data_IF_599678809498
#
_entry.id   IF_599678809498
#
_cell.length_a   1.000
_cell.length_b   1.000
_cell.length_c   1.000
_cell.angle_alpha   90.00
_cell.angle_beta   90.00
_cell.angle_gamma   90.00
#
_symmetry.space_group_name_H-M   'P 1'
#
loop_
_entity.id
_entity.type
_entity.pdbx_description
1 polymer ?
#
# COMPACT_ATOMS: atom_id res chain seq x y z
N UNK A 1 -38.82 2.49 -51.59
CA UNK A 1 -39.72 2.16 -49.83
C UNK A 1 -38.32 1.57 -49.56
N UNK A 2 -37.55 2.39 -48.38
CA UNK A 2 -36.27 1.75 -47.64
C UNK A 2 -36.55 1.81 -46.01
N UNK A 3 -36.05 1.42 -45.76
CA UNK A 3 -36.25 1.36 -44.32
C UNK A 3 -34.74 1.23 -43.44
N UNK A 4 -33.99 1.87 -42.95
CA UNK A 4 -32.94 2.06 -42.57
C UNK A 4 -33.07 1.56 -40.69
N UNK A 5 -32.40 0.58 -40.46
CA UNK A 5 -32.45 -0.44 -39.44
C UNK A 5 -31.07 0.17 -39.02
N UNK A 6 -31.30 1.47 -38.10
CA UNK A 6 -29.87 1.85 -37.36
C UNK A 6 -29.88 0.95 -36.25
N UNK A 7 -29.12 -0.03 -36.12
CA UNK A 7 -29.05 -1.18 -35.32
C UNK A 7 -28.15 0.19 -33.71
N UNK A 8 -28.88 0.40 -33.05
CA UNK A 8 -28.48 0.99 -31.53
C UNK A 8 -27.68 -0.02 -30.74
N UNK A 9 -26.74 0.03 -30.74
CA UNK A 9 -25.97 -0.98 -30.27
C UNK A 9 -26.03 -0.57 -28.97
N UNK A 10 -26.76 -1.10 -28.00
CA UNK A 10 -27.29 -0.67 -26.34
C UNK A 10 -25.57 -1.72 -25.41
N UNK A 11 -24.81 -0.50 -25.25
CA UNK A 11 -23.96 -1.10 -24.42
C UNK A 11 -24.43 -1.79 -23.14
N UNK A 12 -24.89 -2.79 -22.69
CA UNK A 12 -25.72 -3.12 -21.63
C UNK A 12 -24.49 -3.15 -20.42
N UNK A 13 -24.57 -1.87 -19.98
CA UNK A 13 -23.84 -2.19 -18.74
C UNK A 13 -24.69 -3.00 -17.82
N UNK A 14 -22.94 -3.83 -17.08
CA UNK A 14 -23.09 -4.91 -15.78
C UNK A 14 -22.75 -4.45 -14.84
N UNK A 15 -23.32 -4.39 -13.74
CA UNK A 15 -23.05 -4.03 -12.29
C UNK A 15 -22.46 -5.57 -11.99
N UNK A 16 -21.61 -5.29 -11.11
CA UNK A 16 -21.18 -6.27 -10.78
C UNK A 16 -20.82 -5.79 -9.13
N UNK A 17 -21.65 -6.54 -8.14
CA UNK A 17 -21.79 -6.17 -6.78
C UNK A 17 -21.09 -6.85 -6.27
N UNK A 18 -20.25 -6.32 -5.27
CA UNK A 18 -19.45 -7.52 -4.69
C UNK A 18 -19.01 -6.32 -2.97
N UNK A 19 -18.92 -7.44 -1.77
CA UNK A 19 -18.19 -7.49 -0.59
C UNK A 19 -17.49 -7.21 -0.64
N UNK A 20 -16.56 -5.60 -0.15
CA UNK A 20 -14.99 -4.83 0.31
C UNK A 20 -15.18 -4.09 1.07
N UNK A 21 -13.39 -4.50 1.76
CA UNK A 21 -12.88 -3.70 2.61
C UNK A 21 -12.34 -2.36 2.21
N UNK A 22 -12.99 -1.45 2.46
CA UNK A 22 -12.53 0.19 2.73
C UNK A 22 -11.12 0.60 3.35
N UNK A 23 -10.12 1.25 3.40
CA UNK A 23 -9.02 1.61 4.87
C UNK A 23 -9.79 3.41 4.62
N UNK A 24 -9.99 4.12 4.68
CA UNK A 24 -10.20 5.64 5.65
C UNK A 24 -9.10 6.51 6.34
N UNK A 25 -8.17 6.93 5.49
CA UNK A 25 -7.37 7.59 6.54
C UNK A 25 -7.39 8.93 6.99
N UNK A 26 -8.01 9.52 8.24
CA UNK A 26 -7.73 10.82 8.22
C UNK A 26 -6.68 10.93 9.76
N UNK A 27 -6.01 12.68 9.19
CA UNK A 27 -5.31 12.97 10.39
C UNK A 27 -6.15 13.77 11.49
N UNK A 28 -5.95 12.98 12.76
CA UNK A 28 -5.91 13.69 13.88
C UNK A 28 -5.65 14.76 14.79
N UNK A 29 -6.39 15.25 14.97
CA UNK A 29 -6.17 17.07 15.93
C UNK A 29 -6.27 16.46 17.17
N UNK A 30 -5.35 15.63 18.06
CA UNK A 30 -5.74 15.93 19.63
C UNK A 30 -5.37 17.08 20.51
N UNK A 31 -5.99 17.04 21.45
CA UNK A 31 -5.43 18.04 22.59
C UNK A 31 -4.39 17.64 22.98
N UNK A 32 -3.67 18.35 24.07
CA UNK A 32 -2.03 18.30 24.04
C UNK A 32 -2.54 17.18 25.32
N UNK A 33 -3.17 16.37 26.16
CA UNK A 33 -3.55 15.55 26.76
C UNK A 33 -3.89 14.21 25.98
N UNK A 34 -4.71 14.17 25.05
CA UNK A 34 -4.89 13.38 24.03
C UNK A 34 -3.63 12.76 23.81
N UNK A 35 -2.79 13.46 23.18
CA UNK A 35 -1.52 12.96 22.67
C UNK A 35 -0.64 12.87 23.72
N UNK A 36 -0.77 13.05 25.06
CA UNK A 36 0.10 12.40 26.16
C UNK A 36 -0.59 10.76 26.45
N UNK A 37 -1.81 10.92 26.31
CA UNK A 37 -2.54 9.59 26.36
C UNK A 37 -2.26 8.80 25.13
N UNK A 38 -2.43 9.10 24.17
CA UNK A 38 -2.27 8.18 22.76
C UNK A 38 -0.75 7.77 22.80
N UNK A 39 0.55 8.50 23.22
CA UNK A 39 1.49 8.57 23.59
C UNK A 39 1.87 6.86 24.54
N UNK A 40 1.19 7.11 25.47
CA UNK A 40 1.06 6.24 26.71
C UNK A 40 0.68 5.09 25.86
N UNK A 41 -0.83 4.59 25.33
CA UNK A 41 -1.19 3.59 24.41
C UNK A 41 -0.35 3.37 23.96
N UNK A 42 -0.11 4.12 22.55
CA UNK A 42 1.57 3.28 22.15
C UNK A 42 2.76 2.69 22.79
N UNK A 43 3.00 3.44 23.92
CA UNK A 43 4.11 2.70 24.99
C UNK A 43 3.71 1.35 25.31
N UNK A 44 2.61 1.13 25.83
CA UNK A 44 2.05 0.48 26.38
C UNK A 44 2.05 -1.03 25.27
N UNK A 45 1.03 -0.52 23.98
CA UNK A 45 0.96 -1.90 23.00
C UNK A 45 1.93 -2.39 22.54
N UNK A 46 3.43 -1.34 22.54
CA UNK A 46 4.44 -1.93 22.12
C UNK A 46 5.46 -2.64 22.85
N UNK A 47 5.17 -2.35 24.25
CA UNK A 47 5.66 -3.31 25.44
C UNK A 47 5.44 -4.76 25.36
N UNK A 48 3.66 -4.66 25.51
CA UNK A 48 2.68 -6.12 25.64
C UNK A 48 3.05 -6.61 24.10
N UNK A 49 3.35 -6.20 22.96
CA UNK A 49 4.09 -6.75 22.20
C UNK A 49 5.19 -7.66 22.25
N UNK A 50 6.18 -6.43 22.86
CA UNK A 50 7.83 -7.36 22.72
C UNK A 50 7.88 -8.07 23.99
N UNK A 51 7.37 -8.13 24.85
CA UNK A 51 6.41 -8.87 26.27
C UNK A 51 6.19 -10.16 25.08
N UNK A 52 5.30 -10.08 24.98
CA UNK A 52 4.91 -11.27 24.12
C UNK A 52 5.50 -12.43 22.93
N UNK A 53 6.46 -11.09 22.32
CA UNK A 53 7.34 -11.43 21.13
C UNK A 53 8.22 -12.79 22.08
N UNK A 54 9.10 -11.90 22.75
CA UNK A 54 10.18 -12.33 23.81
C UNK A 54 9.77 -13.43 24.43
N UNK A 55 8.62 -13.60 24.80
CA UNK A 55 7.74 -14.95 25.55
C UNK A 55 8.30 -16.27 24.69
N UNK A 56 7.29 -15.80 23.42
CA UNK A 56 7.19 -16.79 22.44
C UNK A 56 8.28 -17.11 21.60
N UNK A 57 9.58 -16.45 21.57
CA UNK A 57 10.93 -16.74 21.71
C UNK A 57 11.79 -17.61 22.37
N UNK A 58 11.56 -17.30 23.46
CA UNK A 58 11.83 -17.94 24.48
C UNK A 58 11.28 -19.83 24.88
N UNK A 59 10.18 -19.41 25.10
CA UNK A 59 9.05 -20.96 25.09
C UNK A 59 9.78 -21.68 23.53
N UNK A 60 9.88 -21.14 22.34
CA UNK A 60 10.50 -22.15 21.39
C UNK A 60 11.57 -22.48 21.70
N UNK A 61 12.69 -21.84 22.23
CA UNK A 61 13.99 -22.36 22.97
C UNK A 61 14.14 -23.45 23.51
N UNK A 62 13.36 -23.29 24.20
CA UNK A 62 13.58 -23.46 25.95
C UNK A 62 12.36 -25.14 26.37
N UNK A 63 11.42 -24.75 25.85
CA UNK A 63 10.49 -25.77 26.09
C UNK A 63 9.34 -26.77 24.78
N UNK A 64 9.44 -26.07 23.67
CA UNK A 64 8.59 -26.48 22.68
C UNK A 64 9.05 -27.84 22.48
N UNK A 65 10.66 -28.83 23.01
CA UNK A 65 10.53 -30.09 22.91
C UNK A 65 9.99 -30.67 24.25
N UNK A 66 10.38 -30.06 25.05
CA UNK A 66 9.72 -30.80 26.36
C UNK A 66 8.49 -30.85 26.93
N UNK A 67 7.69 -29.70 26.65
CA UNK A 67 6.21 -30.21 26.65
C UNK A 67 5.31 -30.03 25.56
N UNK A 68 5.62 -29.96 24.56
CA UNK A 68 4.64 -30.01 23.39
C UNK A 68 3.10 -28.74 23.38
N UNK A 69 3.16 -27.81 24.34
CA UNK A 69 2.58 -26.94 24.34
C UNK A 69 2.80 -25.80 23.65
N UNK A 70 1.51 -25.04 22.96
CA UNK A 70 2.26 -24.03 22.36
C UNK A 70 1.41 -22.92 22.83
N UNK A 71 2.22 -21.77 22.78
CA UNK A 71 2.17 -20.50 23.62
C UNK A 71 1.32 -20.11 22.27
N UNK A 72 0.06 -19.52 22.66
CA UNK A 72 -1.14 -19.04 21.79
C UNK A 72 -1.12 -17.38 21.84
N UNK A 73 -2.11 -16.81 21.42
CA UNK A 73 -3.02 -15.41 21.78
C UNK A 73 -3.99 -15.84 22.61
N UNK A 74 -5.06 -17.43 23.04
CA UNK A 74 -5.36 -17.13 24.27
C UNK A 74 -4.95 -17.52 25.51
N UNK A 75 -3.97 -18.06 25.45
CA UNK A 75 -2.59 -17.73 26.60
C UNK A 75 -2.03 -16.71 26.82
N UNK A 76 -1.63 -16.42 25.76
CA UNK A 76 -1.17 -14.68 26.51
C UNK A 76 -2.07 -13.37 26.48
N UNK A 77 -3.46 -13.75 25.81
CA UNK A 77 -4.37 -12.79 26.91
C UNK A 77 -4.87 -13.44 28.25
N UNK A 78 -4.78 -14.13 28.83
CA UNK A 78 -4.85 -14.73 29.91
C UNK A 78 -3.90 -14.15 30.94
N UNK A 79 -3.00 -14.27 30.51
CA UNK A 79 -1.64 -13.73 31.69
C UNK A 79 -1.39 -11.67 31.20
N UNK A 80 -2.11 -11.47 29.99
CA UNK A 80 -2.39 -9.91 30.19
C UNK A 80 -3.60 -9.96 31.00
N UNK A 81 -4.09 -10.39 31.68
CA UNK A 81 -5.19 -9.96 32.68
C UNK A 81 -3.96 -9.98 34.10
N UNK A 82 -3.36 -11.02 34.17
CA UNK A 82 -2.71 -10.97 35.64
C UNK A 82 -1.76 -9.65 35.80
N UNK A 83 -0.94 -9.71 34.41
CA UNK A 83 -0.11 -8.58 34.62
C UNK A 83 -0.70 -7.00 34.42
N UNK A 84 -2.26 -6.68 34.19
CA UNK A 84 -3.02 -5.67 34.04
C UNK A 84 -3.18 -5.14 35.65
N UNK A 85 -3.69 -6.39 36.16
CA UNK A 85 -3.94 -6.38 38.05
C UNK A 85 -3.13 -5.72 38.42
N UNK A 86 -1.48 -6.68 38.19
CA UNK A 86 -0.54 -5.99 38.86
C UNK A 86 0.38 -4.53 38.70
N UNK A 87 -0.11 -4.18 37.38
CA UNK A 87 0.89 -3.05 36.74
C UNK A 87 -0.44 -1.79 36.51
N UNK A 88 -0.75 -0.70 37.23
CA UNK A 88 -0.88 0.31 36.87
C UNK A 88 -1.07 0.81 35.71
N UNK A 89 -0.11 1.09 35.15
CA UNK A 89 0.25 1.92 33.80
C UNK A 89 -0.41 1.01 32.65
N UNK A 90 -0.28 -0.45 32.88
CA UNK A 90 -0.55 -1.19 31.74
C UNK A 90 -2.55 -0.86 31.96
N UNK A 91 -3.23 -0.85 33.09
CA UNK A 91 -4.24 -1.07 33.37
C UNK A 91 -4.87 0.62 33.00
N UNK A 92 -4.47 1.35 33.08
CA UNK A 92 -4.97 2.67 32.31
C UNK A 92 -4.95 2.54 31.13
N UNK A 93 -4.64 1.80 29.79
CA UNK A 93 -4.80 1.42 28.73
C UNK A 93 -5.40 0.94 28.51
N UNK A 94 -6.51 0.93 27.58
CA UNK A 94 -7.35 0.49 26.91
C UNK A 94 -7.00 -1.63 26.77
N UNK A 95 -8.15 -1.87 27.44
CA UNK A 95 -7.32 -3.63 27.36
C UNK A 95 -8.01 -4.56 25.94
N UNK A 96 -9.10 -3.78 25.21
CA UNK A 96 -8.91 -4.34 24.02
C UNK A 96 -7.82 -3.78 23.04
N UNK A 97 -7.18 -2.55 23.07
CA UNK A 97 -6.25 -2.51 22.35
C UNK A 97 -5.17 -3.16 22.56
N UNK A 98 -4.88 -3.66 23.55
CA UNK A 98 -3.79 -4.36 23.98
C UNK A 98 -4.21 -6.24 23.88
N UNK A 99 -5.22 -6.45 23.98
CA UNK A 99 -5.92 -7.34 22.92
C UNK A 99 -5.44 -7.34 22.16
N UNK A 100 -6.26 -6.53 21.00
CA UNK A 100 -5.62 -6.66 19.40
C UNK A 100 -4.16 -6.49 19.31
N UNK A 101 -3.29 -5.92 20.07
CA UNK A 101 -1.88 -5.87 20.04
C UNK A 101 -1.55 -7.69 20.09
N UNK A 102 -1.88 -8.48 20.93
CA UNK A 102 -1.52 -9.75 20.76
C UNK A 102 -2.40 -10.64 19.86
N UNK A 103 -3.40 -10.17 18.85
CA UNK A 103 -3.61 -10.28 17.96
C UNK A 103 -2.95 -10.51 17.09
N UNK A 104 -2.44 -9.57 16.64
CA UNK A 104 -1.98 -8.79 15.60
C UNK A 104 -0.50 -9.85 15.43
N UNK A 105 0.35 -9.77 17.09
CA UNK A 105 1.46 -10.61 16.96
C UNK A 105 1.22 -12.05 16.68
N UNK A 106 -0.33 -12.76 17.14
CA UNK A 106 -0.86 -14.55 16.28
C UNK A 106 -0.79 -13.96 14.92
N UNK A 107 -1.34 -12.60 14.30
CA UNK A 107 -1.42 -12.57 12.92
C UNK A 107 -0.15 -12.18 12.03
N UNK A 108 0.48 -12.22 12.87
CA UNK A 108 2.19 -12.08 12.39
C UNK A 108 2.90 -13.53 11.97
N UNK A 109 2.87 -13.94 13.55
CA UNK A 109 3.23 -15.71 13.23
C UNK A 109 2.36 -16.57 12.37
N UNK A 110 1.30 -16.36 11.75
CA UNK A 110 0.81 -17.23 11.15
C UNK A 110 0.99 -16.80 10.02
N UNK A 111 1.13 -15.35 9.28
CA UNK A 111 1.89 -15.29 7.99
C UNK A 111 3.35 -15.51 7.56
N UNK A 112 3.95 -15.40 8.82
CA UNK A 112 5.53 -15.73 8.70
C UNK A 112 5.37 -17.79 8.48
N UNK A 113 4.69 -18.16 9.52
CA UNK A 113 4.87 -19.95 8.83
C UNK A 113 4.17 -19.91 7.21
N UNK A 114 3.06 -19.36 6.76
CA UNK A 114 2.51 -19.87 5.73
C UNK A 114 3.18 -19.17 4.93
N UNK A 115 4.97 -18.54 4.84
CA UNK A 115 5.78 -17.98 3.90
C UNK A 115 5.42 -16.67 3.35
N UNK A 116 4.10 -15.96 4.31
CA UNK A 116 3.72 -14.73 3.33
C UNK A 116 3.86 -13.53 4.49
N UNK A 117 4.85 -14.12 5.13
CA UNK A 117 6.08 -13.01 5.56
C UNK A 117 7.01 -12.78 6.43
N UNK A 118 7.99 -12.43 6.70
CA UNK A 118 9.03 -12.39 7.83
C UNK A 118 9.12 -12.74 9.40
N UNK A 119 9.73 -13.33 9.74
CA UNK A 119 9.85 -13.17 11.86
C UNK A 119 9.43 -12.32 12.11
N UNK A 120 8.45 -12.50 12.92
CA UNK A 120 7.79 -10.94 13.88
C UNK A 120 9.18 -10.44 14.08
N UNK A 121 9.54 -9.10 14.29
CA UNK A 121 10.03 -7.84 14.57
C UNK A 121 9.51 -7.17 15.88
N UNK A 122 11.16 -6.74 17.11
CA UNK A 122 11.01 -6.65 17.80
C UNK A 122 10.28 -4.94 17.67
N UNK A 123 9.57 -3.92 18.29
CA UNK A 123 8.90 -2.29 17.89
C UNK A 123 9.97 -1.68 18.70
N UNK A 124 10.39 -0.53 18.28
CA UNK A 124 11.19 -0.10 19.07
C UNK A 124 10.49 1.66 19.05
N UNK A 125 10.06 2.12 19.88
CA UNK A 125 10.02 4.09 19.83
C UNK A 125 10.33 4.86 18.73
N UNK A 126 8.90 5.37 18.07
CA UNK A 126 8.92 6.09 16.90
C UNK A 126 9.20 5.12 15.88
N UNK A 127 9.18 3.94 15.64
CA UNK A 127 8.93 3.31 14.74
C UNK A 127 7.68 2.49 14.32
N UNK A 128 6.79 3.53 14.23
CA UNK A 128 5.62 2.85 13.75
C UNK A 128 4.56 2.64 14.78
N UNK A 129 4.92 3.52 15.89
CA UNK A 129 4.22 3.17 17.24
C UNK A 129 2.01 3.33 16.69
N UNK A 130 1.50 2.12 16.98
CA UNK A 130 0.42 2.04 16.66
C UNK A 130 -0.67 1.19 17.97
N UNK A 131 -1.86 2.12 17.83
CA UNK A 131 -3.15 1.30 18.81
C UNK A 131 -4.08 0.75 17.56
N UNK A 132 -5.06 -0.49 17.67
CA UNK A 132 -5.96 -0.60 17.19
C UNK A 132 -7.21 -1.03 18.12
N UNK A 133 -8.23 -0.53 17.57
CA UNK A 133 -9.93 -1.14 18.23
C UNK A 133 -10.79 -1.87 17.12
N UNK A 134 -11.55 -2.52 17.80
CA UNK A 134 -12.69 -3.17 17.19
C UNK A 134 -13.98 -2.37 16.76
N UNK A 135 -14.26 -2.59 15.57
CA UNK A 135 -15.13 -1.52 14.92
C UNK A 135 -16.53 -0.97 16.19
N UNK A 136 -16.76 -2.27 16.88
CA UNK A 136 -18.17 -1.72 17.97
C UNK A 136 -17.96 -0.87 18.82
N UNK A 137 -16.14 -0.61 19.04
CA UNK A 137 -16.12 -0.01 20.21
C UNK A 137 -15.51 1.57 19.65
N UNK A 138 -16.03 2.23 18.36
CA UNK A 138 -15.46 3.06 17.59
C UNK A 138 -16.77 3.62 16.77
N UNK A 139 -17.37 5.22 17.26
CA UNK A 139 -17.86 5.67 16.89
C UNK A 139 -17.29 6.90 16.26
N UNK A 140 -17.84 7.52 14.76
CA UNK A 140 -17.63 8.20 14.38
C UNK A 140 -18.81 9.42 13.91
N UNK A 141 -18.15 10.59 13.88
CA UNK A 141 -19.32 11.70 13.60
C UNK A 141 -19.11 12.59 13.09
N UNK A 142 -19.86 13.08 12.00
CA UNK A 142 -19.51 14.26 11.30
C UNK A 142 -19.76 15.62 12.43
N UNK A 143 -19.05 16.53 12.30
CA UNK A 143 -19.57 17.77 12.72
C UNK A 143 -19.64 19.00 11.78
N UNK A 144 -19.08 19.16 10.44
CA UNK A 144 -19.27 19.69 9.46
C UNK A 144 -18.80 19.27 7.97
N UNK A 145 -19.28 20.39 7.12
CA UNK A 145 -18.23 20.20 5.86
C UNK A 145 -16.95 19.75 5.73
N UNK A 146 -16.05 20.03 7.14
CA UNK A 146 -14.21 20.43 7.09
C UNK A 146 -13.93 18.97 8.11
N UNK A 147 -14.73 18.62 8.85
CA UNK A 147 -14.27 17.78 10.16
C UNK A 147 -15.63 16.82 11.06
N UNK A 148 -14.68 15.93 11.50
CA UNK A 148 -15.24 15.44 11.64
C UNK A 148 -14.54 14.90 13.19
N UNK A 149 -15.37 13.67 14.18
CA UNK A 149 -14.75 13.22 15.23
C UNK A 149 -15.25 11.56 15.59
N UNK A 150 -13.77 10.98 15.99
CA UNK A 150 -14.28 9.37 16.39
C UNK A 150 -14.05 9.64 17.81
N UNK A 151 -14.74 8.86 18.22
CA UNK A 151 -14.65 8.45 20.09
C UNK A 151 -14.07 7.11 19.98
N UNK A 152 -13.07 7.01 20.55
CA UNK A 152 -12.12 5.99 20.97
C UNK A 152 -11.82 5.72 22.55
N UNK A 153 -12.21 4.36 22.78
CA UNK A 153 -12.63 3.49 24.00
C UNK A 153 -10.63 4.30 24.96
N UNK A 154 -11.42 4.98 26.23
CA UNK A 154 -10.80 5.81 27.04
C UNK A 154 -9.29 6.68 26.31
N UNK A 155 -10.23 7.34 25.07
CA UNK A 155 -9.50 8.39 24.47
C UNK A 155 -10.64 9.60 24.50
N UNK A 156 -11.59 9.06 24.35
CA UNK A 156 -12.99 10.03 24.40
C UNK A 156 -12.84 10.73 22.69
N UNK A 157 -13.53 11.74 22.56
CA UNK A 157 -13.60 12.58 21.35
C UNK A 157 -12.49 12.92 20.44
N UNK A 158 -12.30 12.82 19.52
CA UNK A 158 -10.83 12.95 18.63
C UNK A 158 -10.78 13.56 17.75
N UNK A 159 -10.81 15.37 17.38
CA UNK A 159 -11.15 15.84 16.22
C UNK A 159 -10.57 15.16 14.87
N UNK A 160 -10.77 15.05 13.90
CA UNK A 160 -10.24 14.78 12.28
C UNK A 160 -10.11 15.69 11.14
N UNK A 161 -9.53 16.14 10.53
CA UNK A 161 -9.86 16.58 8.89
C UNK A 161 -10.64 14.93 8.09
N UNK A 162 -12.23 15.75 7.96
CA UNK A 162 -13.04 15.11 6.86
C UNK A 162 -12.16 15.71 5.66
N UNK A 163 -11.93 14.99 4.98
CA UNK A 163 -11.29 14.98 3.58
C UNK A 163 -12.46 14.20 2.92
N UNK A 164 -13.09 13.38 2.79
CA UNK A 164 -14.14 12.50 2.48
C UNK A 164 -15.11 11.37 3.30
N UNK A 165 -16.10 11.34 2.60
CA UNK A 165 -17.25 10.96 3.49
C UNK A 165 -16.81 9.06 3.78
N UNK A 166 -16.95 8.64 4.99
CA UNK A 166 -16.77 7.54 6.06
C UNK A 166 -18.04 6.82 5.37
N UNK A 167 -18.15 5.31 4.55
CA UNK A 167 -19.11 4.36 4.15
C UNK A 167 -19.14 3.48 4.46
N UNK A 168 -19.88 2.84 4.87
CA UNK A 168 -20.05 1.54 5.25
C UNK A 168 -20.40 0.81 6.56
N UNK A 169 -19.83 -0.23 7.15
CA UNK A 169 -19.94 -0.55 8.30
C UNK A 169 -18.56 -0.58 8.87
N UNK A 170 -17.98 0.25 10.50
CA UNK A 170 -16.98 -0.14 10.78
C UNK A 170 -16.26 -1.01 11.02
N UNK A 171 -15.59 -1.88 10.74
CA UNK A 171 -14.81 -3.25 11.84
C UNK A 171 -13.53 -2.76 12.62
N UNK A 172 -13.04 -1.94 12.10
CA UNK A 172 -11.83 -1.79 12.45
C UNK A 172 -11.39 0.02 12.69
N UNK A 173 -10.43 0.58 13.48
CA UNK A 173 -9.72 1.30 13.82
C UNK A 173 -8.64 1.42 14.55
N UNK A 174 -7.16 1.89 13.26
CA UNK A 174 -6.12 1.83 13.80
C UNK A 174 -5.78 3.14 13.92
N UNK A 175 -5.20 3.58 15.07
CA UNK A 175 -4.33 4.66 15.33
C UNK A 175 -3.19 4.62 14.87
N UNK A 176 -2.05 5.62 14.40
CA UNK A 176 -1.09 5.31 13.76
C UNK A 176 -0.13 6.43 14.09
N UNK A 177 1.11 6.67 14.77
CA UNK A 177 1.96 7.81 14.84
C UNK A 177 2.57 8.17 13.41
N UNK A 178 2.93 9.04 12.50
CA UNK A 178 3.68 9.47 11.54
C UNK A 178 4.27 11.00 11.83
N UNK A 179 5.02 10.93 10.71
CA UNK A 179 6.10 11.88 10.91
C UNK A 179 5.29 13.28 10.33
N UNK A 180 3.71 13.37 10.05
CA UNK A 180 2.88 14.47 9.74
C UNK A 180 2.22 14.65 11.28
N UNK A 181 2.32 13.73 12.14
CA UNK A 181 0.99 13.51 13.31
C UNK A 181 0.47 12.46 13.37
N UNK A 182 -0.37 12.47 14.11
CA UNK A 182 -1.40 11.39 14.65
C UNK A 182 -2.71 11.13 13.04
N UNK A 183 -2.89 9.29 13.03
CA UNK A 183 -3.70 9.68 12.13
C UNK A 183 -4.39 8.19 12.19
N UNK A 184 -6.02 8.37 12.21
CA UNK A 184 -6.45 6.93 12.16
C UNK A 184 -6.94 6.45 10.88
N UNK A 185 -6.66 5.30 10.89
CA UNK A 185 -7.43 4.49 9.34
C UNK A 185 -8.71 3.33 10.24
N UNK A 186 -9.55 4.16 9.42
CA UNK A 186 -10.96 3.01 9.88
C UNK A 186 -11.50 2.40 8.60
N UNK A 187 -11.06 1.30 8.64
CA UNK A 187 -11.25 -0.09 7.87
C UNK A 187 -12.92 -0.24 7.95
N UNK A 188 -13.80 -0.23 6.82
CA UNK A 188 -15.21 -0.32 6.77
C UNK A 188 -15.01 -1.13 5.70
N UNK A 189 -16.12 -2.49 5.98
CA UNK A 189 -17.16 -3.24 5.13
C UNK A 189 -18.18 -2.71 4.30
N UNK A 190 -18.14 -2.85 3.24
CA UNK A 190 -18.71 -2.50 2.29
C UNK A 190 -19.62 -2.98 0.98
N UNK A 191 -20.53 -2.74 0.63
CA UNK A 191 -20.60 -3.44 -0.82
C UNK A 191 -20.43 -2.38 -1.74
N UNK A 192 -20.17 -2.31 -2.66
CA UNK A 192 -19.02 -1.45 -4.16
C UNK A 192 -19.95 -2.66 -5.37
N UNK A 193 -20.73 -1.52 -6.06
CA UNK A 193 -21.12 -1.73 -7.33
C UNK A 193 -19.55 -1.47 -8.44
N UNK A 194 -19.74 -2.55 -9.42
CA UNK A 194 -18.86 -1.78 -10.04
C UNK A 194 -19.22 -1.89 -11.38
N UNK A 195 -18.52 -0.77 -12.06
CA UNK A 195 -19.53 -0.38 -13.71
C UNK A 195 -18.61 -1.34 -14.62
N UNK A 196 -18.98 -2.58 -15.21
CA UNK A 196 -18.24 -3.23 -16.18
C UNK A 196 -19.22 -2.48 -17.74
N UNK A 197 -18.48 -1.45 -18.22
CA UNK A 197 -18.61 -1.49 -19.79
C UNK A 197 -18.48 -1.95 -20.65
N UNK A 198 -17.71 -3.20 -20.37
CA UNK A 198 -17.17 -3.68 -21.71
C UNK A 198 -15.92 -3.41 -22.18
N UNK A 199 -15.20 -1.96 -21.49
CA UNK A 199 -13.89 -1.26 -22.28
C UNK A 199 -13.28 -2.03 -21.27
N UNK A 200 -11.95 -2.62 -22.11
CA UNK A 200 -10.50 -2.85 -21.66
C UNK A 200 -9.42 -1.66 -21.93
N UNK A 201 -8.31 -1.59 -20.88
CA UNK A 201 -7.08 -0.90 -21.33
C UNK A 201 -6.05 -1.63 -21.09
N UNK A 202 -4.65 -1.62 -21.63
CA UNK A 202 -3.66 -1.73 -21.46
C UNK A 202 -2.48 -0.86 -20.83
N UNK A 203 -2.01 -0.87 -19.74
CA UNK A 203 -0.80 0.10 -19.32
C UNK A 203 0.04 -0.74 -18.83
N UNK A 204 1.40 0.26 -19.92
CA UNK A 204 2.49 -0.17 -19.37
C UNK A 204 2.99 1.05 -18.15
N UNK A 205 3.99 0.38 -17.36
CA UNK A 205 4.44 0.71 -16.39
C UNK A 205 5.95 1.11 -16.42
N UNK A 206 6.42 2.39 -16.56
CA UNK A 206 7.38 3.06 -16.96
C UNK A 206 7.97 3.75 -15.73
N UNK A 207 9.47 4.01 -15.78
CA UNK A 207 10.01 5.44 -15.00
C UNK A 207 9.67 6.32 -15.54
N UNK A 208 10.31 7.12 -16.66
CA UNK A 208 10.14 8.34 -17.35
C UNK A 208 8.44 8.79 -17.54
N UNK A 209 8.02 7.49 -18.27
CA UNK A 209 6.12 7.74 -18.29
C UNK A 209 5.78 6.90 -17.29
N UNK A 210 5.37 7.10 -16.05
CA UNK A 210 4.97 6.26 -14.83
C UNK A 210 3.59 5.21 -15.65
N UNK A 211 2.70 5.92 -16.11
CA UNK A 211 1.85 5.14 -17.06
C UNK A 211 1.29 5.69 -18.32
N UNK A 212 1.62 4.57 -19.37
CA UNK A 212 1.27 4.88 -20.42
C UNK A 212 0.05 3.57 -20.81
N UNK A 213 -1.03 4.49 -21.37
CA UNK A 213 -2.64 3.32 -21.83
C UNK A 213 -2.33 3.26 -22.67
N UNK A 214 -2.76 2.08 -23.36
CA UNK A 214 -2.94 1.88 -24.65
C UNK A 214 -3.74 2.81 -26.37
N UNK A 215 -4.83 3.18 -24.97
CA UNK A 215 -5.32 4.81 -26.07
C UNK A 215 -4.46 6.05 -26.22
N UNK A 216 -3.44 5.61 -25.74
CA UNK A 216 -2.29 7.07 -25.59
C UNK A 216 -2.25 7.98 -24.82
N UNK A 217 -3.39 7.58 -23.58
CA UNK A 217 -3.29 8.51 -22.60
C UNK A 217 -1.91 8.09 -21.83
N UNK A 218 -1.56 9.45 -21.16
CA UNK A 218 -0.13 9.37 -20.10
C UNK A 218 -0.21 10.49 -18.82
N UNK A 219 -0.08 9.39 -18.11
CA UNK A 219 -0.15 10.01 -16.39
C UNK A 219 1.13 10.24 -16.07
N UNK A 220 1.53 11.43 -15.50
CA UNK A 220 3.19 11.85 -15.29
C UNK A 220 2.83 12.40 -13.70
N UNK A 221 3.74 11.94 -12.97
CA UNK A 221 3.94 12.24 -11.52
C UNK A 221 3.91 13.47 -11.15
N UNK A 222 3.33 14.33 -10.17
CA UNK A 222 3.17 15.65 -10.25
C UNK A 222 4.41 16.12 -9.33
N UNK A 223 4.72 17.36 -9.58
CA UNK A 223 5.87 18.05 -9.52
C UNK A 223 6.85 17.87 -7.65
N UNK A 224 5.82 17.84 -7.29
CA UNK A 224 5.38 17.86 -5.71
C UNK A 224 6.38 16.52 -4.96
N UNK A 225 6.01 15.37 -6.10
CA UNK A 225 6.49 14.20 -5.72
C UNK A 225 8.47 14.33 -5.79
N UNK A 226 8.59 14.99 -6.44
CA UNK A 226 10.14 14.92 -7.09
C UNK A 226 10.73 16.12 -5.98
N UNK A 227 10.35 17.67 -5.64
CA UNK A 227 10.17 18.46 -5.10
C UNK A 227 10.49 17.88 -3.57
N UNK A 228 9.96 17.44 -3.05
CA UNK A 228 9.69 16.76 -1.40
C UNK A 228 10.63 15.53 -1.83
N UNK A 229 11.08 14.60 -2.59
CA UNK A 229 12.34 13.64 -2.54
C UNK A 229 13.46 14.03 -2.52
N UNK A 230 13.85 15.71 -3.43
CA UNK A 230 15.25 16.34 -3.51
C UNK A 230 15.61 16.58 -2.04
N UNK A 231 14.35 17.30 -1.78
CA UNK A 231 13.74 18.12 -0.27
C UNK A 231 14.45 17.02 0.95
N UNK A 232 14.21 16.02 0.40
CA UNK A 232 14.26 15.15 1.99
C UNK A 232 16.01 14.31 1.86
N UNK A 233 16.19 14.25 0.24
CA UNK A 233 17.82 13.84 0.24
C UNK A 233 18.54 14.48 0.81
N UNK A 234 18.60 15.77 0.57
CA UNK A 234 19.28 17.48 1.31
C UNK A 234 19.49 17.08 2.34
N UNK A 235 17.90 16.92 3.24
CA UNK A 235 17.85 16.74 4.71
C UNK A 235 18.57 15.35 5.31
N UNK A 236 18.40 14.37 4.50
CA UNK A 236 19.46 13.34 4.89
C UNK A 236 21.21 13.10 4.80
N UNK A 237 21.26 14.16 3.84
CA UNK A 237 23.08 14.09 4.28
C UNK A 237 23.19 15.13 5.34
N UNK A 238 22.30 16.43 5.86
CA UNK A 238 22.37 17.41 6.62
C UNK A 238 22.56 16.42 7.71
N UNK A 239 21.62 15.14 8.11
CA UNK A 239 21.55 14.30 9.18
C UNK A 239 22.78 13.08 9.25
N UNK A 240 23.05 12.67 8.17
CA UNK A 240 24.59 12.22 8.32
C UNK A 240 25.62 12.59 8.81
N UNK A 241 25.88 13.85 8.54
CA UNK A 241 26.95 14.69 8.76
C UNK A 241 26.61 15.20 10.20
N UNK A 242 26.26 15.32 11.17
CA UNK A 242 26.08 15.45 12.25
C UNK A 242 26.14 14.58 13.26
N UNK A 243 26.83 14.92 14.62
CA UNK A 243 27.04 13.74 15.88
C UNK A 243 25.51 12.89 16.12
N UNK A 244 25.70 11.64 15.51
CA UNK A 244 24.70 10.74 16.32
C UNK A 244 24.43 10.71 17.72
N UNK A 245 22.76 10.80 18.36
CA UNK A 245 22.32 11.38 19.41
C UNK A 245 22.34 12.90 19.71
N UNK A 246 22.84 13.84 18.50
CA UNK A 246 22.94 15.18 19.50
C UNK A 246 21.23 15.48 19.00
N UNK A 247 21.19 16.89 19.63
CA UNK A 247 19.92 17.60 19.23
C UNK A 247 19.74 17.69 17.63
N UNK A 248 20.57 18.10 16.88
CA UNK A 248 20.82 19.06 15.60
C UNK A 248 20.72 17.41 15.06
N UNK A 249 21.13 16.64 14.91
CA UNK A 249 20.73 14.99 14.18
C UNK A 249 19.40 14.52 14.31
N UNK A 250 19.03 14.88 15.70
CA UNK A 250 17.48 14.69 15.70
C UNK A 250 16.45 15.38 14.94
N UNK A 251 16.63 16.83 15.10
CA UNK A 251 16.37 17.61 14.13
C UNK A 251 16.17 17.86 12.89
N UNK A 252 17.36 17.32 12.34
CA UNK A 252 17.64 17.00 10.53
C UNK A 252 16.78 15.78 10.39
N UNK A 253 16.57 14.80 11.00
CA UNK A 253 16.21 13.30 10.87
C UNK A 253 15.09 13.32 10.78
N UNK A 254 13.84 14.02 11.64
CA UNK A 254 12.53 14.44 12.00
C UNK A 254 12.28 15.39 10.68
N UNK A 255 13.11 16.59 9.61
CA UNK A 255 12.70 17.02 8.87
C UNK A 255 12.59 16.22 7.61
N UNK A 256 13.80 15.60 7.58
CA UNK A 256 13.78 14.46 6.41
C UNK A 256 12.16 13.46 6.43
N UNK A 257 12.34 13.08 7.61
CA UNK A 257 11.01 11.73 8.05
C UNK A 257 9.97 12.79 7.22
N UNK A 258 10.12 13.79 8.06
CA UNK A 258 8.42 15.06 7.57
C UNK A 258 8.38 14.78 6.32
N UNK A 259 9.73 15.16 5.38
CA UNK A 259 9.38 15.41 3.90
C UNK A 259 9.39 13.73 2.82
N UNK A 260 10.15 13.12 3.77
CA UNK A 260 9.53 11.80 3.05
C UNK A 260 8.09 11.41 3.27
N UNK A 261 7.46 11.97 4.54
CA UNK A 261 5.82 11.54 4.86
C UNK A 261 5.29 12.25 3.58
N UNK A 262 5.69 13.65 2.98
CA UNK A 262 5.11 14.59 2.70
C UNK A 262 4.51 13.61 0.52
N UNK A 263 6.39 13.17 0.48
CA UNK A 263 6.44 12.84 -1.02
C UNK A 263 5.07 11.49 -0.70
N UNK A 264 5.43 10.56 0.25
CA UNK A 264 4.49 9.62 -0.27
C UNK A 264 2.92 9.85 -0.10
N UNK A 265 2.99 10.99 0.29
CA UNK A 265 1.62 11.44 0.94
C UNK A 265 0.56 12.28 -0.68
N UNK A 266 1.91 12.64 -1.20
CA UNK A 266 1.45 13.41 -2.74
C UNK A 266 1.58 12.43 -4.02
N UNK A 267 2.35 10.99 -4.01
CA UNK A 267 2.30 10.29 -4.63
C UNK A 267 1.08 8.97 -4.17
N UNK A 268 0.39 9.23 -3.43
CA UNK A 268 -0.46 8.07 -2.92
C UNK A 268 -2.04 8.87 -3.21
N UNK A 269 -1.82 10.67 -3.29
CA UNK A 269 -3.21 11.22 -3.64
C UNK A 269 -3.38 11.00 -5.06
N UNK A 270 -1.85 10.91 -5.70
CA UNK A 270 -2.09 10.99 -7.51
C UNK A 270 -2.40 9.54 -7.88
N UNK A 271 -1.83 8.60 -7.42
CA UNK A 271 -2.35 7.16 -8.00
C UNK A 271 -3.52 6.94 -7.33
N UNK A 272 -4.37 7.34 -6.30
CA UNK A 272 -5.88 7.83 -6.37
C UNK A 272 -6.63 8.28 -7.28
N UNK A 273 -6.33 9.43 -7.94
CA UNK A 273 -6.69 9.82 -9.09
C UNK A 273 -6.46 9.46 -9.72
N UNK A 274 -5.56 8.91 -10.52
CA UNK A 274 -4.93 8.02 -11.85
C UNK A 274 -6.14 6.72 -12.05
N UNK A 275 -5.98 6.11 -10.95
CA UNK A 275 -6.73 4.87 -10.61
C UNK A 275 -8.02 5.13 -10.89
N UNK A 276 -8.97 6.18 -10.16
CA UNK A 276 -9.95 6.53 -10.57
C UNK A 276 -10.31 6.99 -11.58
N UNK A 277 -9.73 7.82 -12.34
CA UNK A 277 -10.22 7.93 -13.48
C UNK A 277 -9.91 6.61 -14.61
N UNK A 278 -8.81 6.19 -14.61
CA UNK A 278 -9.22 4.90 -15.17
C UNK A 278 -9.89 4.14 -14.62
N UNK A 279 -10.41 3.89 -13.93
CA UNK A 279 -12.18 3.00 -13.43
C UNK A 279 -13.20 3.73 -13.52
N UNK A 280 -13.33 4.93 -13.85
CA UNK A 280 -14.17 5.39 -14.78
C UNK A 280 -14.11 5.02 -16.10
N UNK A 281 -13.32 5.26 -16.21
CA UNK A 281 -13.25 5.08 -18.71
C UNK A 281 -13.17 3.57 -18.54
N UNK A 282 -12.62 2.84 -18.02
CA UNK A 282 -12.36 1.12 -18.53
C UNK A 282 -12.88 -0.01 -17.34
N UNK A 283 -14.05 -0.83 -17.63
CA UNK A 283 -14.58 -1.91 -16.80
C UNK A 283 -13.32 -2.95 -16.58
N UNK A 284 -12.52 -3.12 -17.67
CA UNK A 284 -11.74 -3.86 -17.50
C UNK A 284 -9.84 -3.37 -17.36
N UNK A 285 -9.08 -3.55 -16.83
CA UNK A 285 -7.44 -3.46 -17.01
C UNK A 285 -6.26 -4.77 -16.87
N UNK A 286 -5.28 -4.20 -17.65
CA UNK A 286 -4.49 -4.91 -18.07
C UNK A 286 -3.05 -5.04 -17.78
N UNK A 287 -2.66 -5.32 -16.62
CA UNK A 287 -0.98 -4.72 -16.29
C UNK A 287 0.05 -5.97 -16.57
N UNK A 288 1.20 -5.79 -16.76
CA UNK A 288 2.46 -6.68 -16.44
C UNK A 288 2.24 -7.23 -15.03
N UNK A 289 2.79 -8.75 -14.81
CA UNK A 289 2.98 -9.13 -13.84
C UNK A 289 4.36 -8.49 -13.16
N UNK A 290 4.64 -7.40 -13.27
CA UNK A 290 5.82 -7.47 -12.47
C UNK A 290 6.66 -7.60 -11.26
N UNK A 291 7.60 -8.20 -10.61
CA UNK A 291 8.34 -8.66 -9.25
C UNK A 291 9.01 -7.56 -9.22
N UNK A 292 8.48 -6.51 -9.06
CA UNK A 292 9.29 -5.26 -7.97
C UNK A 292 10.18 -5.23 -7.22
N UNK A 293 9.78 -6.14 -5.62
CA UNK A 293 11.04 -6.39 -5.16
C UNK A 293 12.21 -6.52 -5.74
N UNK A 294 12.24 -7.91 -6.81
CA UNK A 294 13.84 -8.33 -7.70
C UNK A 294 14.36 -7.25 -8.55
N UNK A 295 13.29 -6.42 -8.79
CA UNK A 295 13.62 -5.33 -10.15
C UNK A 295 14.03 -4.10 -8.83
N UNK A 296 14.09 -3.73 -7.66
CA UNK A 296 14.63 -3.40 -7.05
C UNK A 296 15.78 -3.69 -5.97
N UNK A 297 16.35 -5.04 -6.26
CA UNK A 297 17.03 -5.45 -5.42
C UNK A 297 18.54 -4.97 -5.35
N UNK A 298 19.11 -4.64 -4.37
CA UNK A 298 20.56 -4.35 -4.26
C UNK A 298 21.64 -5.15 -4.92
N UNK A 299 22.51 -3.83 -5.74
CA UNK A 299 23.36 -4.36 -6.76
C UNK A 299 25.05 -4.42 -5.56
N UNK A 300 25.24 -4.02 -4.24
CA UNK A 300 26.42 -3.93 -3.59
C UNK A 300 27.12 -5.40 -3.38
N UNK A 301 26.24 -6.30 -3.99
CA UNK A 301 27.34 -7.72 -4.20
C UNK A 301 27.67 -7.67 -2.18
N UNK A 302 28.74 -8.56 -2.22
CA UNK A 302 29.56 -8.99 -0.89
C UNK A 302 31.09 -8.35 -1.21
N UNK A 303 31.48 -8.37 0.07
CA UNK A 303 32.74 -8.39 0.82
C UNK A 303 33.82 -9.02 -0.37
N UNK A 304 33.31 -10.22 -0.27
CA UNK A 304 34.51 -11.28 -1.49
C UNK A 304 34.00 -11.07 -3.24
N UNK A 305 32.94 -10.43 -3.28
CA UNK A 305 32.21 -10.03 -4.61
C UNK A 305 31.76 -9.20 -5.06
N UNK A 306 32.14 -7.92 -4.83
CA UNK A 306 31.69 -6.76 -4.38
C UNK A 306 30.95 -6.30 -5.97
N UNK A 307 29.64 -5.53 -5.69
CA UNK A 307 28.73 -5.55 -7.13
C UNK A 307 29.32 -4.06 -7.83
N UNK A 308 28.99 -3.98 -9.39
CA UNK A 308 28.85 -3.33 -10.22
C UNK A 308 27.97 -2.40 -10.30
N UNK A 309 28.04 -1.27 -10.96
CA UNK A 309 27.17 0.28 -11.04
C UNK A 309 26.29 0.30 -10.02
N UNK A 310 26.50 -0.03 -8.65
CA UNK A 310 25.58 0.38 -7.71
C UNK A 310 25.08 1.35 -7.50
N UNK A 311 25.69 2.79 -7.48
CA UNK A 311 25.39 4.09 -8.02
C UNK A 311 24.34 4.02 -8.61
N UNK A 312 24.11 3.55 -9.99
CA UNK A 312 23.42 3.92 -11.20
C UNK A 312 21.95 3.02 -11.11
N UNK A 313 22.25 2.02 -10.21
CA UNK A 313 21.44 0.97 -9.71
C UNK A 313 20.27 1.27 -8.66
N UNK A 314 21.35 1.92 -7.33
CA UNK A 314 20.18 2.40 -6.19
C UNK A 314 19.37 3.64 -6.90
N UNK A 315 20.18 4.60 -7.77
CA UNK A 315 19.22 5.59 -8.44
C UNK A 315 18.12 5.17 -9.62
N UNK A 316 18.26 4.24 -10.32
CA UNK A 316 16.84 3.40 -10.97
C UNK A 316 15.81 2.55 -9.85
N UNK A 317 16.48 1.96 -8.61
CA UNK A 317 15.59 1.48 -7.59
C UNK A 317 14.74 2.77 -6.81
N UNK A 318 15.33 3.78 -6.89
CA UNK A 318 14.84 4.78 -6.32
C UNK A 318 13.54 5.16 -7.18
N UNK A 319 14.13 5.53 -8.45
CA UNK A 319 12.92 5.84 -9.35
C UNK A 319 11.57 5.04 -9.65
N UNK A 320 11.46 3.51 -9.76
CA UNK A 320 11.08 2.81 -9.70
C UNK A 320 9.74 2.88 -8.59
N UNK A 321 10.65 2.70 -6.83
CA UNK A 321 10.10 3.27 -5.80
C UNK A 321 9.20 3.92 -5.88
N UNK A 322 9.67 5.28 -6.33
CA UNK A 322 8.94 6.63 -6.22
C UNK A 322 7.50 7.00 -7.61
N UNK A 323 7.29 5.77 -8.41
CA UNK A 323 6.06 5.60 -8.96
C UNK A 323 4.88 4.97 -8.44
N UNK A 324 5.75 3.76 -7.44
CA UNK A 324 4.29 3.02 -6.54
C UNK A 324 3.75 2.12 -7.26
N UNK A 325 4.39 1.24 -8.44
CA UNK A 325 3.57 0.27 -9.29
C UNK A 325 2.76 -0.09 -8.66
N UNK A 326 3.00 -0.67 -7.28
CA UNK A 326 2.09 -2.02 -6.45
C UNK A 326 1.04 -1.17 -5.80
N UNK A 327 1.31 -0.25 -5.21
CA UNK A 327 0.19 0.77 -4.91
C UNK A 327 -0.77 1.00 -5.88
N UNK A 328 -0.59 1.13 -7.18
CA UNK A 328 -1.42 1.56 -8.29
C UNK A 328 -2.03 0.51 -8.90
N UNK A 329 -1.76 -0.82 -8.59
CA UNK A 329 -1.59 -2.19 -9.19
C UNK A 329 -3.02 -2.45 -7.71
N UNK A 330 -2.90 -2.57 -6.51
CA UNK A 330 -3.67 -2.49 -5.30
C UNK A 330 -4.48 -1.38 -5.40
N UNK A 331 -4.50 -0.52 -6.20
CA UNK A 331 -5.69 0.79 -6.40
C UNK A 331 -6.72 0.24 -7.49
N UNK A 332 -5.81 -0.18 -8.42
CA UNK A 332 -7.01 -0.68 -9.89
C UNK A 332 -7.50 -1.99 -9.13
N UNK A 333 -7.15 -2.89 -8.87
CA UNK A 333 -7.91 -4.33 -7.94
C UNK A 333 -9.04 -3.75 -6.95
N UNK A 334 -8.94 -2.41 -6.63
CA UNK A 334 -10.17 -3.21 -5.92
C UNK A 334 -11.16 -1.48 -6.70
N UNK A 335 -11.11 -0.86 -7.56
CA UNK A 335 -11.29 -0.10 -8.36
C UNK A 335 -11.88 -0.36 -9.58
N UNK A 336 -11.52 -0.92 -10.03
CA UNK A 336 -11.96 -1.78 -11.76
C UNK A 336 -12.83 -3.16 -11.49
N UNK A 337 -13.64 -3.78 -12.20
CA UNK A 337 -14.35 -4.99 -12.48
C UNK A 337 -13.68 -6.14 -12.49
N UNK A 338 -12.65 -5.66 -13.56
CA UNK A 338 -11.73 -6.77 -14.03
C UNK A 338 -10.34 -6.11 -14.36
N UNK A 339 -8.85 -7.13 -13.61
CA UNK A 339 -7.93 -6.64 -13.65
C UNK A 339 -6.66 -7.92 -14.09
N UNK A 340 -6.43 -7.91 -14.93
CA UNK A 340 -5.89 -9.41 -15.90
C UNK A 340 -4.25 -8.89 -15.64
N UNK A 341 -3.50 -9.46 -15.02
CA UNK A 341 -2.15 -9.66 -15.80
C UNK A 341 -0.96 -10.73 -16.04
N UNK A 342 -0.38 -10.16 -16.87
CA UNK A 342 0.20 -10.89 -18.11
C UNK A 342 1.18 -11.27 -18.06
N UNK A 343 2.17 -11.72 -18.70
CA UNK A 343 3.74 -12.53 -18.59
C UNK A 343 4.47 -10.87 -19.44
N UNK A 344 5.11 -10.20 -18.40
CA UNK A 344 5.95 -9.11 -19.37
C UNK A 344 6.81 -9.29 -20.02
N UNK A 345 7.45 -11.06 -20.47
CA UNK A 345 8.34 -10.95 -20.96
C UNK A 345 8.58 -9.95 -22.90
N UNK A 346 9.29 -9.85 -22.91
CA UNK A 346 9.50 -8.66 -24.65
C UNK A 346 8.49 -7.97 -24.97
N UNK A 347 7.53 -7.71 -24.24
CA UNK A 347 6.50 -6.85 -24.44
C UNK A 347 6.95 -5.55 -25.10
N UNK A 348 8.19 -4.76 -24.76
CA UNK A 348 8.60 -3.87 -25.23
C UNK A 348 9.36 -3.58 -26.34
N UNK A 349 9.58 -4.94 -26.64
CA UNK A 349 10.06 -6.02 -28.09
C UNK A 349 8.96 -6.21 -29.18
N UNK A 350 8.05 -6.75 -28.42
CA UNK A 350 6.99 -7.12 -29.26
C UNK A 350 6.31 -5.94 -30.68
N UNK A 351 5.96 -6.23 -31.61
CA UNK A 351 5.11 -5.50 -32.14
C UNK A 351 3.70 -5.49 -32.25
N UNK A 352 3.07 -4.50 -32.20
CA UNK A 352 1.51 -4.38 -31.54
C UNK A 352 0.56 -4.79 -32.64
N UNK A 353 1.34 -4.83 -34.31
CA UNK A 353 0.65 -5.02 -35.24
C UNK A 353 0.35 -6.59 -35.68
N UNK A 354 2.11 -7.08 -35.90
CA UNK A 354 2.23 -8.47 -36.65
C UNK A 354 2.72 -8.92 -35.59
N UNK A 355 2.97 -8.55 -34.56
CA UNK A 355 3.53 -9.56 -32.97
C UNK A 355 4.99 -10.10 -33.07
N UNK A 356 5.95 -9.92 -34.32
CA UNK A 356 7.00 -9.88 -34.65
C UNK A 356 7.86 -9.27 -32.78
N UNK A 357 9.14 -10.53 -32.49
CA UNK A 357 9.44 -9.68 -31.70
C UNK A 357 10.88 -9.95 -31.81
N UNK A 358 11.03 -8.37 -31.71
CA UNK A 358 12.92 -8.26 -32.24
C UNK A 358 12.99 -6.85 -31.73
N UNK A 359 14.52 -6.99 -30.99
CA UNK A 359 15.03 -5.96 -29.98
C UNK A 359 15.67 -4.57 -31.50
N UNK A 360 15.70 -4.97 -32.47
CA UNK A 360 16.03 -3.65 -33.36
C UNK A 360 14.72 -3.06 -33.73
N UNK A 361 13.72 -3.52 -33.53
CA UNK A 361 12.54 -2.44 -33.74
C UNK A 361 12.15 -1.55 -32.29
N UNK A 362 12.80 -1.78 -31.07
CA UNK A 362 12.67 -0.86 -30.63
C UNK A 362 13.71 0.63 -30.93
N UNK A 363 13.50 1.27 -31.49
CA UNK A 363 14.34 2.36 -31.64
C UNK A 363 15.10 3.63 -30.59
N UNK A 364 14.30 3.73 -29.67
CA UNK A 364 14.18 4.64 -28.73
C UNK A 364 13.45 3.90 -27.66
N UNK A 365 13.53 5.05 -26.45
CA UNK A 365 12.59 5.09 -25.40
C UNK A 365 10.94 5.29 -25.97
N UNK A 366 11.08 6.54 -26.69
CA UNK A 366 9.84 7.18 -27.31
C UNK A 366 9.67 6.55 -29.02
N UNK A 367 10.36 5.88 -29.50
CA UNK A 367 10.20 5.33 -31.05
C UNK A 367 10.19 4.20 -31.28
N UNK A 368 9.11 3.79 -31.73
CA UNK A 368 8.86 1.94 -31.81
C UNK A 368 8.87 2.09 -33.71
N UNK A 369 9.70 1.29 -34.26
CA UNK A 369 9.67 1.17 -36.29
C UNK A 369 9.71 -0.21 -36.13
N UNK A 370 8.27 -1.26 -36.45
CA UNK A 370 8.86 -2.89 -36.37
C UNK A 370 9.72 -3.03 -38.24
N UNK A 371 10.68 -4.23 -37.67
CA UNK A 371 11.79 -4.16 -38.62
C UNK A 371 10.88 -5.53 -39.88
N UNK A 372 9.98 -5.88 -39.05
CA UNK A 372 9.67 -7.08 -40.29
C UNK A 372 7.91 -6.39 -41.07
N UNK A 373 7.02 -5.28 -40.01
CA UNK A 373 6.27 -5.04 -40.83
C UNK A 373 6.09 -3.57 -41.28
N UNK A 374 7.49 -2.44 -40.69
CA UNK A 374 7.42 -1.33 -40.61
C UNK A 374 6.11 -0.28 -40.24
N UNK A 375 5.51 -0.88 -38.83
CA UNK A 375 4.39 0.01 -38.33
C UNK A 375 5.10 0.58 -37.60
N UNK A 376 4.92 1.55 -37.20
CA UNK A 376 5.77 3.15 -36.57
C UNK A 376 4.74 3.38 -35.26
N UNK A 377 5.48 3.24 -34.20
CA UNK A 377 4.16 3.60 -32.97
C UNK A 377 5.19 4.73 -31.92
N UNK A 378 4.58 4.83 -31.05
CA UNK A 378 5.17 5.56 -29.18
C UNK A 378 5.67 4.33 -28.65
N UNK A 379 6.80 3.57 -28.11
CA UNK A 379 7.57 2.70 -27.87
C UNK A 379 6.95 2.23 -26.77
N UNK A 380 6.51 2.94 -25.60
CA UNK A 380 5.29 2.89 -24.60
C UNK A 380 3.74 2.37 -24.86
N UNK A 381 3.42 3.06 -25.82
CA UNK A 381 2.13 3.06 -26.47
C UNK A 381 2.13 1.81 -27.35
N UNK A 382 2.95 1.04 -27.88
CA UNK A 382 2.78 -0.21 -28.56
C UNK A 382 3.13 -1.00 -27.52
N UNK A 383 3.86 -1.18 -26.50
CA UNK A 383 4.09 -2.20 -25.37
C UNK A 383 2.79 -2.11 -24.60
N UNK A 384 1.77 -1.24 -24.21
CA UNK A 384 0.42 -0.65 -23.59
C UNK A 384 -0.26 -1.62 -24.55
N UNK A 385 -0.18 -0.99 -26.11
CA UNK A 385 -1.56 -2.40 -26.38
C UNK A 385 -1.03 -3.90 -26.83
N UNK A 386 0.41 -3.71 -27.18
CA UNK A 386 0.93 -5.27 -26.23
C UNK A 386 0.06 -6.47 -25.34
N UNK A 387 0.04 -5.46 -24.11
CA UNK A 387 -0.17 -5.70 -23.08
C UNK A 387 -1.49 -5.84 -23.15
N UNK A 388 -2.37 -5.08 -23.85
CA UNK A 388 -3.62 -5.38 -23.77
C UNK A 388 -3.89 -6.85 -24.65
N UNK A 389 -3.55 -6.68 -25.75
CA UNK A 389 -3.74 -8.06 -26.61
C UNK A 389 -3.40 -9.28 -26.04
N UNK A 390 -2.24 -9.21 -24.98
CA UNK A 390 -1.94 -10.75 -24.21
C UNK A 390 -3.16 -10.85 -23.58
N UNK A 391 -3.88 -9.70 -22.63
CA UNK A 391 -5.04 -9.88 -21.60
C UNK A 391 -5.91 -10.26 -22.11
N UNK A 392 -6.35 -10.00 -23.68
CA UNK A 392 -7.64 -10.84 -24.03
C UNK A 392 -7.32 -11.99 -25.11
N UNK A 393 -5.95 -12.76 -25.04
CA UNK A 393 -5.80 -13.94 -25.52
C UNK A 393 -6.80 -14.79 -24.46
N UNK A 394 -7.80 -16.20 -25.26
CA UNK A 394 -8.44 -16.86 -24.18
C UNK A 394 -7.87 -17.74 -23.38
N UNK A 395 -8.03 -18.33 -22.31
CA UNK A 395 -7.03 -18.99 -21.05
C UNK A 395 -6.50 -18.04 -20.21
N UNK A 396 -6.92 -16.53 -20.40
CA UNK A 396 -6.36 -15.85 -19.11
C UNK A 396 -7.16 -15.44 -18.66
N UNK A 397 -7.52 -15.37 -17.32
CA UNK A 397 -8.46 -15.46 -16.53
C UNK A 397 -8.36 -13.92 -15.60
N UNK A 398 -9.56 -12.98 -15.56
CA UNK A 398 -9.01 -11.58 -14.82
C UNK A 398 -8.87 -12.03 -13.37
N UNK A 399 -8.03 -12.17 -12.85
CA UNK A 399 -8.05 -11.89 -11.17
C UNK A 399 -9.22 -11.04 -10.57
N UNK A 400 -9.85 -11.93 -10.29
CA UNK A 400 -11.69 -11.08 -9.28
C UNK A 400 -10.69 -11.07 -8.27
N UNK A 401 -10.60 -10.02 -7.41
CA UNK A 401 -10.20 -9.54 -6.13
C UNK A 401 -11.37 -9.83 -5.13
N UNK A 402 -10.93 -10.84 -4.34
CA UNK A 402 -11.80 -11.61 -3.26
C UNK A 402 -11.12 -11.07 -2.40
N UNK A 403 -12.59 -10.27 -1.71
CA UNK A 403 -12.21 -9.45 -0.22
C UNK A 403 -11.14 -10.04 1.10
N UNK A 404 -10.72 -11.26 1.54
CA UNK A 404 -9.82 -11.87 2.25
C UNK A 404 -8.45 -10.95 1.81
N UNK A 405 -7.66 -10.74 0.93
CA UNK A 405 -6.37 -10.30 0.55
C UNK A 405 -6.29 -8.96 1.07
N UNK A 406 -7.39 -7.77 0.93
CA UNK A 406 -6.76 -6.58 1.54
C UNK A 406 -6.58 -6.41 2.93
N UNK A 407 -6.90 -7.28 4.47
CA UNK A 407 -6.49 -7.17 5.54
C UNK A 407 -4.37 -7.14 5.45
N UNK A 408 -4.09 -7.16 4.36
CA UNK A 408 -2.47 -7.42 4.33
C UNK A 408 -1.59 -6.19 3.79
N UNK A 409 -2.42 -5.18 3.26
CA UNK A 409 -1.63 -4.09 2.69
C UNK A 409 -1.37 -2.37 3.88
N UNK A 410 -1.95 -2.97 5.37
CA UNK A 410 -1.76 -1.94 6.15
C UNK A 410 -0.38 -2.22 7.15
N UNK A 411 0.10 -2.69 6.69
CA UNK A 411 1.53 -3.02 7.71
C UNK A 411 2.77 -3.09 6.87
N UNK A 412 2.98 -1.85 6.48
CA UNK A 412 4.23 -1.54 5.77
C UNK A 412 4.53 0.23 5.69
#
# INVERSE_FOLDING_TARGET
>A
MDPRFTTCNHVSNSYISSMTFRGYTYALRPTQEQDKLMNQFAGVCRLVWNLALDQRINHWRQYKHATGNKLNYVTQARQLKDLRAEFDFIRAVSQTAQARTLKNLDTAFQRFFKGQGGFPKFKRKGAGDAFSFAGREVTVEKINRRWGRVKLPKLGWIKFRLTRPLEGEIREATVTRTALGWQVSIGCRLEVEYSDNGQTVGIDRGVTVPLMLSDGTRYQLPPEVEKHGKAARKAQKIASRRKRGSVRHAKAQRRAARLKARQARARKHWAHEVTTDIARRYGGVVIEKLRTSSMTRSAKGTINNPGRGVKAKTGLNREILNVGWHQIETMLAYKTARLTKVNPAYSSQTCASCGTVDKRSRKSQAAFVCVACGYRDNADRNAAVVILNRGNTPGVEPNRWVGDEARTVQAA
#
